data_IF_778470684610
#
_entry.id   IF_778470684610
#
_cell.length_a   1.000
_cell.length_b   1.000
_cell.length_c   1.000
_cell.angle_alpha   90.00
_cell.angle_beta   90.00
_cell.angle_gamma   90.00
#
_symmetry.space_group_name_H-M   'P 1'
#
loop_
_entity.id
_entity.type
_entity.pdbx_description
1 polymer ?
#
# COMPACT_ATOMS: atom_id res chain seq x y z
N UNK A 1 14.56 -52.91 1.45
CA UNK A 1 14.09 -52.09 0.09
C UNK A 1 12.55 -51.73 0.87
N UNK A 2 11.79 -51.75 1.69
CA UNK A 2 10.85 -50.63 2.41
C UNK A 2 10.93 -49.23 3.02
N UNK A 3 12.52 -49.40 3.21
CA UNK A 3 13.18 -48.21 3.82
C UNK A 3 12.89 -47.09 2.70
N UNK A 4 13.06 -47.08 1.25
CA UNK A 4 13.19 -46.11 0.35
C UNK A 4 12.08 -45.33 -0.06
N UNK A 5 11.09 -46.43 -0.13
CA UNK A 5 10.03 -46.15 -0.93
C UNK A 5 9.21 -45.11 0.80
N UNK A 6 9.23 -44.52 1.31
CA UNK A 6 9.29 -44.20 2.69
C UNK A 6 9.56 -42.86 2.64
N UNK A 7 10.81 -42.71 2.45
CA UNK A 7 11.79 -41.74 2.32
C UNK A 7 11.14 -40.68 1.05
N UNK A 8 10.70 -41.34 -0.32
CA UNK A 8 9.88 -40.94 -1.16
C UNK A 8 8.96 -40.01 -0.94
N UNK A 9 8.24 -40.43 -0.22
CA UNK A 9 6.92 -40.38 0.47
C UNK A 9 7.04 -39.05 1.31
N UNK A 10 7.88 -38.48 1.98
CA UNK A 10 8.23 -37.55 2.79
C UNK A 10 8.73 -36.40 2.02
N UNK A 11 9.53 -36.74 1.09
CA UNK A 11 9.93 -35.28 0.30
C UNK A 11 8.94 -34.74 -0.68
N UNK A 12 7.50 -36.04 -0.96
CA UNK A 12 6.87 -35.18 -1.55
C UNK A 12 5.21 -34.79 -1.55
N UNK A 13 5.44 -34.89 0.09
CA UNK A 13 4.26 -34.24 1.12
C UNK A 13 4.98 -32.87 1.55
N UNK A 14 6.50 -33.01 1.73
CA UNK A 14 6.97 -31.15 2.09
C UNK A 14 7.12 -30.55 1.33
N UNK A 15 6.58 -30.68 -0.58
CA UNK A 15 6.48 -29.60 -1.77
C UNK A 15 5.30 -29.22 -2.11
N UNK A 16 4.50 -29.67 -1.01
CA UNK A 16 3.22 -29.09 -1.73
C UNK A 16 2.45 -28.11 -0.25
N UNK A 17 3.25 -27.89 0.61
CA UNK A 17 3.03 -26.53 1.65
C UNK A 17 3.48 -24.75 1.23
N UNK A 18 4.21 -24.94 -0.53
CA UNK A 18 5.09 -23.48 -0.44
C UNK A 18 3.17 -22.84 -1.43
N UNK A 19 1.89 -23.49 -1.91
CA UNK A 19 1.47 -22.75 -2.70
C UNK A 19 0.85 -21.73 -2.16
N UNK A 20 0.35 -21.86 -1.15
CA UNK A 20 -0.92 -20.93 -0.18
C UNK A 20 -0.54 -19.41 0.19
N UNK A 21 0.22 -18.95 -0.62
CA UNK A 21 0.79 -17.47 -0.31
C UNK A 21 -0.23 -16.59 -1.26
N UNK A 22 -1.17 -16.96 -2.16
CA UNK A 22 -1.84 -16.58 -2.70
C UNK A 22 -2.68 -15.29 -1.89
N UNK A 23 -2.05 -14.18 -2.09
CA UNK A 23 -2.85 -12.93 -1.01
C UNK A 23 -4.30 -12.64 -1.80
N UNK A 24 -5.23 -13.08 -1.60
CA UNK A 24 -6.39 -12.63 -2.43
C UNK A 24 -6.77 -11.14 -1.63
N UNK A 25 -7.11 -10.06 -3.06
CA UNK A 25 -7.32 -9.10 -2.58
C UNK A 25 -9.10 -9.22 -1.51
N UNK A 26 -8.77 -7.84 -0.37
CA UNK A 26 -9.87 -8.11 0.86
C UNK A 26 -11.15 -8.37 -0.07
N UNK A 27 -12.29 -8.76 0.11
CA UNK A 27 -13.42 -8.85 -0.89
C UNK A 27 -14.52 -7.60 -0.54
N UNK A 28 -14.50 -7.51 1.38
CA UNK A 28 -14.79 -6.51 2.28
C UNK A 28 -13.11 -5.93 3.18
N UNK A 29 -13.65 -4.79 3.78
CA UNK A 29 -12.52 -4.09 4.38
C UNK A 29 -13.60 -3.66 5.91
N UNK A 30 -13.27 -4.74 6.99
CA UNK A 30 -13.98 -4.18 8.20
C UNK A 30 -14.36 -2.86 8.20
N UNK A 31 -16.16 -2.04 9.04
CA UNK A 31 -15.79 -1.11 9.20
C UNK A 31 -15.12 -0.61 10.53
N UNK A 32 -15.30 -1.39 10.89
CA UNK A 32 -14.27 -1.36 12.50
C UNK A 32 -12.99 -0.97 12.87
N UNK A 33 -12.52 -0.99 11.82
CA UNK A 33 -10.64 -1.02 11.53
C UNK A 33 -10.43 0.61 11.29
N UNK A 34 -9.27 1.26 12.54
CA UNK A 34 -9.20 2.68 12.37
C UNK A 34 -8.50 2.76 11.20
N UNK A 35 -8.78 3.91 10.99
CA UNK A 35 -7.00 4.53 10.26
C UNK A 35 -5.97 4.48 10.11
N UNK A 36 -5.42 4.17 11.81
CA UNK A 36 -3.95 3.17 11.79
C UNK A 36 -3.66 2.34 10.99
N UNK A 37 -5.09 1.25 11.86
CA UNK A 37 -4.64 -0.20 11.42
C UNK A 37 -5.02 -0.57 9.95
N UNK A 38 -5.71 0.23 9.16
CA UNK A 38 -5.89 0.29 7.72
C UNK A 38 -4.55 0.49 6.95
N UNK A 39 -3.81 1.79 7.34
CA UNK A 39 -2.60 2.24 7.13
C UNK A 39 -1.81 0.88 7.16
N UNK A 40 -1.37 0.30 8.45
CA UNK A 40 -0.67 -0.70 8.80
C UNK A 40 -0.92 -1.66 8.16
N UNK A 41 -2.34 -2.63 7.86
CA UNK A 41 -2.67 -3.55 6.51
C UNK A 41 -1.85 -3.27 5.40
N UNK A 42 -2.21 -1.80 4.87
CA UNK A 42 -1.98 -1.48 3.48
C UNK A 42 -0.28 -1.79 3.33
N UNK A 43 0.17 -1.21 4.23
CA UNK A 43 1.94 -1.54 4.38
C UNK A 43 2.85 -2.50 4.35
N UNK A 44 1.86 -3.79 5.07
CA UNK A 44 2.51 -5.09 5.13
C UNK A 44 2.28 -5.80 3.79
N UNK A 45 0.96 -5.36 3.00
CA UNK A 45 0.39 -6.03 1.89
C UNK A 45 1.20 -5.43 1.35
N UNK A 46 1.71 -4.19 0.99
CA UNK A 46 2.31 -3.43 0.27
C UNK A 46 3.88 -3.96 0.23
N UNK A 47 4.81 -4.60 1.49
CA UNK A 47 5.61 -5.02 2.04
C UNK A 47 5.94 -6.51 1.57
N UNK A 48 4.76 -7.16 1.12
CA UNK A 48 4.61 -8.47 0.63
C UNK A 48 4.43 -8.64 -1.04
N UNK A 49 4.64 -7.15 -1.34
CA UNK A 49 4.75 -7.29 -2.97
C UNK A 49 2.88 -7.59 -3.07
N UNK A 50 1.77 -7.33 -2.54
CA UNK A 50 0.63 -7.53 -2.81
C UNK A 50 -0.76 -6.11 -2.92
N UNK A 51 0.04 -5.55 -3.98
CA UNK A 51 -0.28 -3.90 -4.29
C UNK A 51 -1.80 -3.97 -4.24
N UNK A 52 -2.09 -4.93 -5.22
CA UNK A 52 -3.78 -4.54 -4.90
C UNK A 52 -4.46 -4.46 -3.33
N UNK A 53 -4.04 -5.47 -2.65
CA UNK A 53 -4.70 -5.97 -1.29
C UNK A 53 -4.32 -4.61 -0.71
N UNK A 54 -2.90 -3.67 -0.73
CA UNK A 54 -2.51 -2.83 -0.45
C UNK A 54 -3.26 -1.66 -1.05
N UNK A 55 -3.57 -1.44 -1.65
CA UNK A 55 -4.71 0.11 -2.33
C UNK A 55 -5.97 -0.40 -1.87
N UNK A 56 -6.60 -1.19 -2.37
CA UNK A 56 -7.72 -1.58 -1.22
C UNK A 56 -7.88 -1.20 0.30
N UNK A 57 -6.82 -1.22 0.91
CA UNK A 57 -6.65 -0.77 2.56
C UNK A 57 -6.47 0.73 2.19
N UNK A 58 -5.46 1.45 1.86
CA UNK A 58 -5.08 2.33 1.50
C UNK A 58 -6.18 3.37 1.02
N UNK A 59 -7.26 2.96 0.02
CA UNK A 59 -8.57 3.48 -0.47
C UNK A 59 -9.53 3.52 0.59
N UNK A 60 -9.57 2.80 1.67
CA UNK A 60 -10.42 2.67 2.13
C UNK A 60 -10.36 3.88 3.39
N UNK A 61 -8.82 4.30 3.34
CA UNK A 61 -8.58 5.22 4.13
C UNK A 61 -8.86 6.80 3.86
N UNK A 62 -8.65 7.00 2.62
CA UNK A 62 -9.25 7.93 1.70
C UNK A 62 -10.43 8.17 1.86
N UNK A 63 -11.58 7.13 1.75
CA UNK A 63 -13.02 7.30 1.56
C UNK A 63 -13.61 7.60 3.21
N UNK A 64 -12.83 6.64 3.94
CA UNK A 64 -13.45 6.93 5.43
C UNK A 64 -13.01 7.66 6.32
N UNK A 65 -12.02 8.47 5.77
CA UNK A 65 -11.37 9.38 6.95
C UNK A 65 -11.23 11.02 5.74
N UNK A 66 -11.72 11.09 5.00
CA UNK A 66 -11.61 12.54 4.02
C UNK A 66 -11.48 13.86 4.78
N UNK A 67 -12.46 13.67 6.07
CA UNK A 67 -12.36 15.20 6.92
C UNK A 67 -11.04 15.03 7.71
N UNK A 68 -10.31 14.25 7.81
CA UNK A 68 -9.16 14.33 8.52
C UNK A 68 -7.34 13.79 7.80
N UNK A 69 -7.33 15.80 7.25
CA UNK A 69 -6.65 16.14 6.32
C UNK A 69 -5.15 15.22 6.77
N UNK A 70 -4.53 15.04 7.67
CA UNK A 70 -3.05 14.51 8.07
C UNK A 70 -3.16 13.07 7.70
N UNK A 71 -4.69 12.49 8.09
CA UNK A 71 -4.90 11.03 7.53
C UNK A 71 -4.91 10.83 6.12
N UNK A 72 -5.55 11.36 5.41
CA UNK A 72 -6.00 11.80 4.08
C UNK A 72 -4.33 12.03 3.30
N UNK A 73 -3.10 12.60 3.79
CA UNK A 73 -2.70 12.93 3.18
C UNK A 73 -1.52 11.87 3.62
N UNK A 74 -1.29 10.71 4.40
CA UNK A 74 -0.32 9.80 4.79
C UNK A 74 -1.42 9.09 3.64
N UNK A 75 -2.76 8.46 3.74
CA UNK A 75 -2.73 7.75 2.50
C UNK A 75 -2.91 8.09 1.02
N UNK A 76 -3.14 9.06 0.95
CA UNK A 76 -3.06 9.66 -0.73
C UNK A 76 -1.38 9.59 -0.80
N UNK A 77 -0.40 9.64 -0.32
CA UNK A 77 1.44 9.76 -0.26
C UNK A 77 1.17 8.14 -0.86
N UNK A 78 0.80 7.25 0.13
CA UNK A 78 1.04 6.10 0.13
C UNK A 78 0.39 5.16 -1.12
N UNK A 79 -0.61 6.13 -1.95
CA UNK A 79 -1.34 5.05 -3.27
C UNK A 79 -0.35 5.95 -3.80
N UNK A 80 -0.09 7.37 -3.71
CA UNK A 80 0.81 7.65 -5.12
C UNK A 80 2.38 6.76 -5.27
N UNK A 81 2.81 6.76 -3.78
CA UNK A 81 4.21 5.97 -3.82
C UNK A 81 4.18 4.55 -4.33
N UNK A 82 2.89 3.94 -4.06
CA UNK A 82 2.65 2.54 -4.55
C UNK A 82 2.55 2.21 -5.98
N UNK A 83 2.54 3.53 -6.76
CA UNK A 83 1.85 3.66 -7.98
C UNK A 83 3.15 3.86 -8.89
N UNK A 84 4.17 4.19 -7.90
CA UNK A 84 5.73 5.01 -8.43
C UNK A 84 6.25 3.26 -8.62
N UNK A 85 6.20 2.71 -7.51
CA UNK A 85 6.81 1.34 -7.25
C UNK A 85 6.50 0.24 -8.57
N UNK A 86 5.19 0.38 -8.98
CA UNK A 86 4.50 -0.52 -9.55
C UNK A 86 4.59 0.19 -11.43
N UNK A 87 5.50 1.68 -11.73
CA UNK A 87 5.76 1.94 -12.53
C UNK A 87 4.97 3.01 -13.61
N UNK A 88 3.97 2.32 -12.64
CA UNK A 88 2.64 3.32 -13.20
C UNK A 88 2.92 4.58 -13.16
N UNK A 89 3.34 5.85 -13.37
CA UNK A 89 3.51 6.54 -13.54
C UNK A 89 2.37 7.77 -14.14
N UNK A 90 1.87 7.62 -15.04
CA UNK A 90 0.62 8.35 -15.30
C UNK A 90 -0.82 8.29 -14.09
N UNK A 91 -0.80 7.41 -13.12
CA UNK A 91 -1.77 7.56 -12.00
C UNK A 91 -1.04 7.99 -10.71
N UNK A 92 0.43 8.07 -10.60
CA UNK A 92 1.08 8.22 -9.38
C UNK A 92 1.67 9.53 -9.85
N UNK A 93 1.89 10.34 -10.67
CA UNK A 93 1.67 11.75 -11.24
C UNK A 93 0.37 13.16 -10.20
N UNK A 94 -0.98 12.42 -10.80
CA UNK A 94 -1.98 13.27 -10.59
C UNK A 94 -2.26 13.15 -8.75
N UNK A 95 -1.84 11.60 -8.37
CA UNK A 95 -2.14 11.81 -6.90
C UNK A 95 -0.97 12.39 -6.17
N UNK A 96 0.32 12.30 -6.65
CA UNK A 96 0.72 13.05 -5.63
C UNK A 96 1.06 14.57 -5.84
N UNK A 97 0.60 14.93 -7.13
CA UNK A 97 0.17 16.50 -7.20
C UNK A 97 -0.56 16.95 -6.39
N UNK A 98 -1.57 15.97 -6.23
CA UNK A 98 -3.13 16.91 -5.33
C UNK A 98 -2.16 16.96 -3.48
N UNK A 99 -1.40 16.16 -3.27
CA UNK A 99 -0.73 16.46 -2.37
C UNK A 99 0.02 17.94 -2.10
N UNK A 100 0.40 18.08 -3.44
CA UNK A 100 1.03 19.43 -3.05
C UNK A 100 0.07 20.56 -3.48
N UNK A 101 -0.76 20.64 -4.07
CA UNK A 101 -1.64 21.39 -4.30
C UNK A 101 -2.88 21.75 -3.07
N UNK A 102 -3.02 20.27 -2.00
CA UNK A 102 -3.75 20.68 -0.93
C UNK A 102 -2.81 21.90 -0.23
N UNK A 103 -1.25 21.37 0.30
CA UNK A 103 -0.65 22.46 1.00
C UNK A 103 -0.44 23.40 0.44
N UNK A 104 -0.76 23.95 -0.73
CA UNK A 104 -0.66 25.56 -1.42
C UNK A 104 -1.85 26.00 -0.86
N UNK A 105 -3.01 25.58 -0.98
CA UNK A 105 -4.40 25.79 -0.35
C UNK A 105 -4.68 26.26 1.35
N UNK A 106 -3.42 25.55 1.75
CA UNK A 106 -3.27 25.37 3.34
C UNK A 106 -2.80 26.30 3.87
N UNK A 107 -2.87 26.82 4.97
CA UNK A 107 -2.50 27.95 5.97
C UNK A 107 -1.07 26.94 6.52
N UNK A 108 0.52 27.84 6.30
CA UNK A 108 1.26 27.29 6.87
C UNK A 108 1.39 26.62 8.13
N UNK A 109 2.39 25.64 8.16
CA UNK A 109 2.02 25.21 9.71
C UNK A 109 0.72 24.00 10.02
N UNK A 110 -0.16 23.92 9.55
CA UNK A 110 -1.16 23.39 9.98
C UNK A 110 -1.67 21.73 9.67
N UNK A 111 -0.66 21.93 8.86
CA UNK A 111 -0.39 20.38 8.34
C UNK A 111 1.14 19.88 8.07
N UNK A 112 1.31 18.65 8.45
CA UNK A 112 2.57 17.68 9.00
C UNK A 112 3.75 17.95 7.31
N UNK A 113 4.62 18.38 7.33
CA UNK A 113 5.43 19.12 6.21
C UNK A 113 6.24 17.67 5.68
N UNK A 114 6.12 16.58 6.58
CA UNK A 114 6.56 15.53 5.79
C UNK A 114 6.13 14.94 4.41
N UNK A 115 4.53 14.73 4.13
CA UNK A 115 4.17 14.71 2.72
C UNK A 115 4.36 15.04 1.50
N UNK A 116 4.24 16.54 1.34
CA UNK A 116 4.67 17.60 1.07
C UNK A 116 5.90 17.17 0.29
N UNK A 117 7.06 17.09 1.09
CA UNK A 117 8.28 16.72 1.16
C UNK A 117 8.81 15.48 0.20
N UNK A 118 7.83 14.40 0.43
CA UNK A 118 7.72 12.91 0.27
C UNK A 118 7.27 12.91 -1.44
N UNK A 119 6.31 13.92 -1.55
CA UNK A 119 5.50 13.97 -2.96
C UNK A 119 6.07 14.94 -3.63
N UNK A 120 7.04 15.91 -3.51
CA UNK A 120 8.11 16.69 -4.35
C UNK A 120 9.05 15.64 -4.34
N UNK A 121 9.53 14.83 -3.85
CA UNK A 121 10.86 13.86 -4.28
C UNK A 121 10.34 13.03 -5.16
N UNK A 122 9.22 12.40 -4.71
CA UNK A 122 8.72 11.36 -6.02
C UNK A 122 8.62 12.33 -7.63
N UNK A 123 7.82 12.93 -7.52
CA UNK A 123 7.78 14.03 -8.70
C UNK A 123 9.10 14.47 -9.09
N UNK A 124 9.96 14.89 -8.77
CA UNK A 124 11.23 15.05 -9.23
C UNK A 124 11.81 13.71 -9.69
N UNK A 125 11.19 12.74 -9.24
CA UNK A 125 12.35 11.22 -10.25
C UNK A 125 11.26 11.28 -11.56
N UNK A 126 10.27 11.59 -11.72
CA UNK A 126 9.38 12.02 -13.51
C UNK A 126 10.22 12.42 -14.14
N UNK A 127 10.43 13.47 -13.78
CA UNK A 127 11.43 14.68 -14.28
C UNK A 127 12.39 14.01 -15.29
N UNK A 128 13.25 13.08 -15.08
CA UNK A 128 14.83 12.76 -15.65
C UNK A 128 14.51 11.82 -16.08
#
# INVERSE_FOLDING_TARGET
>A
MKRTALKKIFIITLATALFAACSTVPKEIPEELTAQELIQKGQAEFENGHYKASLCYYTAVTERYADSLPVYLEATYEIGHLYMKQKKYSKAEPILQEIIDIYANSQPGTLPGAYQKLAQLELEKLKK
#
